data_IF_030368718150
#
_entry.id   IF_030368718150
#
_cell.length_a   1.000
_cell.length_b   1.000
_cell.length_c   1.000
_cell.angle_alpha   90.00
_cell.angle_beta   90.00
_cell.angle_gamma   90.00
#
_symmetry.space_group_name_H-M   'P 1'
#
loop_
_entity.id
_entity.type
_entity.pdbx_description
1 polymer ?
#
# COMPACT_ATOMS: atom_id res chain seq x y z
N UNK A 1 -6.84 0.90 5.43
CA UNK A 1 -7.18 2.00 6.09
C UNK A 1 -6.16 2.33 6.85
N UNK A 2 -5.58 3.49 7.35
CA UNK A 2 -4.96 3.86 8.31
C UNK A 2 -5.32 5.40 9.17
N UNK A 3 -4.78 5.12 10.10
CA UNK A 3 -5.21 6.19 11.35
C UNK A 3 -3.63 7.12 11.09
N UNK A 4 -4.04 8.63 10.77
CA UNK A 4 -2.82 9.24 11.00
C UNK A 4 -3.47 11.01 11.60
N UNK A 5 -3.31 11.57 12.61
CA UNK A 5 -4.18 12.83 13.10
C UNK A 5 -5.41 12.82 12.95
N UNK A 6 -5.87 12.45 13.92
CA UNK A 6 -6.96 12.11 13.77
C UNK A 6 -8.02 11.69 12.95
N UNK A 7 -7.35 11.81 11.70
CA UNK A 7 -8.20 11.21 10.66
C UNK A 7 -7.97 10.06 10.04
N UNK A 8 -9.36 9.36 9.58
CA UNK A 8 -9.08 7.88 8.76
C UNK A 8 -8.46 8.16 7.36
N UNK A 9 -7.61 7.75 6.76
CA UNK A 9 -7.42 7.63 5.41
C UNK A 9 -7.47 6.31 4.80
N UNK A 10 -7.99 6.36 3.31
CA UNK A 10 -8.86 4.89 2.70
C UNK A 10 -8.06 5.51 1.58
N UNK A 11 -7.36 3.98 0.90
CA UNK A 11 -6.97 4.16 -0.34
C UNK A 11 -8.04 2.97 -1.06
N UNK A 12 -8.11 2.72 -2.61
CA UNK A 12 -8.51 1.60 -3.46
C UNK A 12 -9.81 1.09 -2.63
N UNK A 13 -9.93 0.01 -2.90
CA UNK A 13 -11.07 -0.87 -2.92
C UNK A 13 -11.78 -1.24 -4.15
N UNK A 14 -13.47 -1.81 -3.75
CA UNK A 14 -14.16 -2.06 -4.22
C UNK A 14 -15.47 -1.83 -4.42
N UNK A 15 -16.02 -1.45 -5.55
CA UNK A 15 -17.43 -0.56 -5.09
C UNK A 15 -18.63 -2.00 -6.04
N UNK A 16 -19.25 -2.78 -4.94
CA UNK A 16 -20.16 -3.48 -5.06
C UNK A 16 -21.27 -2.93 -5.45
N UNK A 17 -21.91 -4.10 -6.59
CA UNK A 17 -23.04 -3.64 -7.82
C UNK A 17 -22.71 -2.36 -9.08
N UNK A 18 -21.31 -2.07 -8.75
CA UNK A 18 -20.67 -1.36 -10.33
C UNK A 18 -19.35 -1.83 -10.66
N UNK A 19 -19.90 -3.46 -10.92
CA UNK A 19 -18.68 -4.70 -10.95
C UNK A 19 -17.90 -4.10 -12.08
N UNK A 20 -16.54 -3.56 -11.53
CA UNK A 20 -15.65 -2.90 -12.47
C UNK A 20 -14.73 -1.80 -11.75
N UNK A 21 -15.11 -2.00 -10.95
CA UNK A 21 -14.46 -0.40 -10.41
C UNK A 21 -13.57 -0.31 -9.33
N UNK A 22 -12.73 -1.58 -8.88
CA UNK A 22 -11.76 -1.39 -7.96
C UNK A 22 -11.06 -0.07 -8.47
N UNK A 23 -10.99 0.87 -7.28
CA UNK A 23 -10.28 2.15 -7.51
C UNK A 23 -9.00 2.13 -6.81
N UNK A 24 -8.80 3.11 -7.39
CA UNK A 24 -6.71 3.64 -6.92
C UNK A 24 -7.11 5.23 -6.56
N UNK A 25 -8.36 6.02 -5.78
CA UNK A 25 -8.60 6.91 -5.00
C UNK A 25 -8.02 6.55 -3.50
N UNK A 26 -7.60 8.31 -2.99
CA UNK A 26 -7.41 8.04 -1.62
C UNK A 26 -8.04 9.00 -0.99
N UNK A 27 -8.88 8.90 -0.18
CA UNK A 27 -10.05 9.59 0.60
C UNK A 27 -9.27 9.23 2.28
N UNK A 28 -9.78 10.59 2.92
CA UNK A 28 -9.83 10.48 4.26
C UNK A 28 -10.88 11.96 4.80
N UNK A 29 -11.07 11.14 6.52
CA UNK A 29 -11.94 11.93 6.82
C UNK A 29 -11.56 12.04 8.14
N UNK A 30 -12.09 12.87 8.83
CA UNK A 30 -12.08 13.06 10.35
C UNK A 30 -13.28 12.86 11.24
N UNK A 31 -13.27 11.68 11.78
CA UNK A 31 -14.57 11.00 12.13
C UNK A 31 -15.01 12.00 13.35
N UNK A 32 -14.19 12.51 13.73
CA UNK A 32 -14.97 13.59 14.99
C UNK A 32 -15.79 14.57 14.87
N UNK A 33 -15.18 15.16 13.45
CA UNK A 33 -15.45 17.21 12.73
C UNK A 33 -16.49 16.93 11.70
N UNK A 34 -15.96 16.04 10.80
CA UNK A 34 -16.38 15.83 9.41
C UNK A 34 -17.49 15.06 9.34
N UNK A 35 -18.80 15.09 8.50
CA UNK A 35 -19.71 14.34 8.03
C UNK A 35 -19.38 13.53 6.32
N UNK A 36 -18.75 14.29 5.50
CA UNK A 36 -18.41 14.05 4.45
C UNK A 36 -16.60 13.75 4.23
N UNK A 37 -16.29 12.54 3.36
CA UNK A 37 -15.16 12.15 3.19
C UNK A 37 -14.59 12.86 2.63
N UNK A 38 -13.40 13.73 2.58
CA UNK A 38 -12.47 14.51 1.78
C UNK A 38 -11.56 13.84 0.67
N UNK A 39 -11.76 14.42 -0.72
CA UNK A 39 -10.78 13.47 -1.78
C UNK A 39 -9.89 14.24 -1.63
N UNK A 40 -8.60 13.28 -1.56
CA UNK A 40 -7.46 13.99 -1.62
C UNK A 40 -6.78 12.82 -2.96
N UNK A 41 -7.06 12.99 -3.82
CA UNK A 41 -6.50 11.80 -5.21
C UNK A 41 -6.85 10.88 -5.83
N UNK A 42 -6.76 10.66 -7.25
CA UNK A 42 -6.69 9.39 -8.16
C UNK A 42 -5.82 8.97 -9.19
N UNK A 43 -5.15 9.47 -9.15
CA UNK A 43 -3.77 9.43 -9.74
C UNK A 43 -3.98 9.49 -11.41
N UNK A 44 -5.33 10.15 -11.50
CA UNK A 44 -5.58 9.89 -13.28
C UNK A 44 -4.41 11.12 -13.63
N UNK A 45 -3.63 10.79 -14.77
CA UNK A 45 -3.15 11.64 -15.50
C UNK A 45 -1.64 11.59 -14.77
N UNK A 46 -1.36 10.91 -13.78
CA UNK A 46 0.08 11.04 -13.20
C UNK A 46 0.82 9.68 -14.20
N UNK A 47 2.34 9.47 -14.26
CA UNK A 47 2.79 8.65 -14.62
C UNK A 47 2.50 6.92 -13.67
N UNK A 48 2.69 5.92 -13.57
CA UNK A 48 2.33 5.03 -12.97
C UNK A 48 3.80 4.66 -12.06
N UNK A 49 4.72 5.33 -12.05
CA UNK A 49 5.52 5.45 -11.82
C UNK A 49 5.19 6.12 -10.55
N UNK A 50 4.11 7.56 -9.94
CA UNK A 50 3.87 8.56 -9.36
C UNK A 50 3.05 8.01 -8.22
N UNK A 51 2.02 6.89 -8.68
CA UNK A 51 1.06 7.37 -7.95
C UNK A 51 0.43 5.49 -8.03
N UNK A 52 0.21 4.71 -7.04
CA UNK A 52 -0.23 2.86 -6.96
C UNK A 52 -1.44 3.19 -8.08
N UNK A 53 -1.40 1.63 -8.33
CA UNK A 53 -2.45 1.08 -9.38
C UNK A 53 -3.63 0.63 -8.98
N UNK A 54 -4.78 0.83 -9.34
CA UNK A 54 -5.85 0.40 -8.99
C UNK A 54 -5.92 -0.82 -8.29
N UNK A 55 -6.70 -1.25 -6.87
CA UNK A 55 -6.39 -2.51 -6.26
C UNK A 55 -7.82 -2.76 -5.29
N UNK A 56 -7.67 -3.63 -4.87
CA UNK A 56 -8.71 -4.29 -3.84
C UNK A 56 -8.27 -5.30 -2.83
N UNK A 57 -8.67 -5.57 -1.72
CA UNK A 57 -8.05 -6.87 -0.98
C UNK A 57 -6.76 -6.71 -0.67
N UNK A 58 -6.11 -5.34 -0.89
CA UNK A 58 -4.33 -5.17 -0.51
C UNK A 58 -4.53 -4.98 0.65
N UNK A 59 -3.69 -4.60 1.86
CA UNK A 59 -3.58 -4.53 3.29
C UNK A 59 -2.58 -3.01 3.37
N UNK A 60 -3.33 -2.32 3.86
CA UNK A 60 -2.61 -0.92 4.55
C UNK A 60 -2.40 -1.07 6.12
N UNK A 61 -0.92 -0.51 6.12
CA UNK A 61 -0.51 -0.40 7.22
C UNK A 61 0.41 1.02 7.67
N UNK A 62 0.16 1.42 8.93
CA UNK A 62 0.60 2.95 8.96
C UNK A 62 2.34 2.62 9.51
N UNK A 63 2.95 3.80 9.24
CA UNK A 63 4.17 3.91 9.80
C UNK A 63 4.07 5.19 10.69
N UNK A 64 4.35 5.15 12.31
CA UNK A 64 4.44 6.69 12.99
C UNK A 64 5.76 7.16 12.67
N UNK A 65 5.37 8.40 12.26
CA UNK A 65 6.73 9.41 12.05
C UNK A 65 7.31 9.69 13.75
N UNK A 66 8.00 10.66 13.73
CA UNK A 66 8.69 11.19 15.56
C UNK A 66 7.51 12.25 15.84
N UNK A 67 7.64 12.34 16.89
CA UNK A 67 6.73 12.95 18.07
C UNK A 67 5.69 14.14 17.80
N UNK A 68 6.58 14.57 16.36
CA UNK A 68 5.81 15.75 15.55
C UNK A 68 4.74 15.22 14.60
N UNK A 69 4.48 14.20 14.27
CA UNK A 69 4.56 13.42 12.97
C UNK A 69 5.06 13.29 11.82
N UNK A 70 6.15 13.93 12.00
CA UNK A 70 7.00 14.26 10.88
C UNK A 70 7.45 12.79 10.26
N UNK A 71 7.57 12.42 9.19
CA UNK A 71 8.25 10.93 8.91
C UNK A 71 7.08 9.66 8.95
N UNK A 72 5.88 10.09 8.82
CA UNK A 72 4.71 9.59 9.15
C UNK A 72 4.24 9.48 7.82
N UNK A 73 3.48 8.10 7.37
CA UNK A 73 3.62 7.15 6.58
C UNK A 73 2.40 6.36 6.57
N UNK A 74 1.89 5.75 5.36
CA UNK A 74 1.18 4.61 5.17
C UNK A 74 1.79 3.45 3.92
N UNK A 75 1.54 2.54 4.19
CA UNK A 75 2.26 1.06 3.23
C UNK A 75 1.05 0.70 2.71
N UNK A 76 1.37 0.61 2.00
CA UNK A 76 0.09 -0.54 0.44
C UNK A 76 0.67 -1.58 0.03
N UNK A 77 0.80 -2.92 -0.36
CA UNK A 77 1.47 -4.06 -0.60
C UNK A 77 0.54 -5.14 -1.82
N UNK A 78 0.74 -5.05 -2.59
CA UNK A 78 -0.36 -6.03 -3.45
C UNK A 78 -1.65 -6.05 -3.37
N UNK A 79 -2.40 -7.18 -3.39
CA UNK A 79 -3.72 -6.71 -3.74
C UNK A 79 -4.31 -7.36 -5.09
N UNK A 80 -5.25 -6.96 -5.69
CA UNK A 80 -5.97 -7.35 -6.90
C UNK A 80 -6.59 -6.43 -7.89
N UNK A 81 -6.58 -6.07 -9.09
CA UNK A 81 -7.92 -5.81 -9.82
C UNK A 81 -8.64 -6.65 -10.61
N UNK A 82 -9.72 -6.84 -10.23
CA UNK A 82 -10.95 -7.73 -10.97
C UNK A 82 -11.17 -6.82 -12.16
N UNK A 83 -11.10 -6.07 -13.62
CA UNK A 83 -11.97 -6.07 -14.42
C UNK A 83 -12.84 -6.99 -15.16
N UNK A 84 -13.52 -6.50 -16.16
CA UNK A 84 -14.41 -7.38 -16.64
C UNK A 84 -13.70 -8.15 -17.42
N UNK A 85 -13.17 -8.91 -17.06
CA UNK A 85 -11.75 -9.97 -17.42
C UNK A 85 -11.01 -10.80 -16.22
N UNK A 86 -10.04 -11.28 -16.15
CA UNK A 86 -9.16 -12.38 -15.60
C UNK A 86 -8.42 -10.91 -14.66
N UNK A 87 -8.42 -11.52 -13.38
CA UNK A 87 -8.33 -10.71 -12.42
C UNK A 87 -6.71 -10.88 -12.13
N UNK A 88 -6.28 -9.57 -12.08
CA UNK A 88 -4.89 -9.51 -11.95
C UNK A 88 -4.20 -9.18 -10.10
N UNK A 89 -3.58 -9.78 -10.17
CA UNK A 89 -2.38 -9.13 -8.39
C UNK A 89 -1.46 -8.40 -8.70
N UNK A 90 -1.55 -7.71 -7.66
CA UNK A 90 -0.39 -6.53 -8.00
C UNK A 90 0.98 -6.72 -7.11
N UNK A 91 1.92 -6.57 -7.63
CA UNK A 91 3.23 -6.85 -7.16
C UNK A 91 3.93 -5.87 -6.69
N UNK A 92 3.82 -4.79 -6.58
CA UNK A 92 4.54 -3.16 -6.41
C UNK A 92 4.32 -3.09 -4.73
N UNK A 93 4.88 -1.95 -3.92
CA UNK A 93 4.71 -2.02 -2.49
C UNK A 93 4.92 -0.35 -2.39
N UNK A 94 4.21 0.15 -2.10
CA UNK A 94 3.96 1.65 -2.17
C UNK A 94 4.38 2.40 -0.56
N UNK A 95 4.70 3.58 -0.66
CA UNK A 95 4.14 4.22 0.86
C UNK A 95 3.85 5.81 0.85
N UNK A 96 2.70 5.89 0.94
CA UNK A 96 2.63 7.30 0.63
C UNK A 96 2.86 8.37 2.06
N UNK A 97 3.70 9.29 1.62
CA UNK A 97 4.22 10.31 2.68
C UNK A 97 3.07 11.55 3.03
N UNK A 98 3.31 11.34 4.43
CA UNK A 98 1.53 12.12 4.94
C UNK A 98 2.22 13.90 4.79
N UNK A 99 3.31 14.07 4.96
CA UNK A 99 3.96 15.44 5.27
C UNK A 99 4.17 15.68 3.57
N UNK A 100 4.15 15.31 2.83
CA UNK A 100 4.34 15.90 0.78
C UNK A 100 3.06 15.78 0.50
N UNK A 101 2.85 15.03 0.73
CA UNK A 101 1.75 14.36 0.03
C UNK A 101 1.45 13.34 -1.50
N UNK A 102 2.81 12.75 -1.17
CA UNK A 102 3.05 12.36 -2.32
C UNK A 102 3.51 10.45 -1.86
N UNK A 103 3.41 9.37 -3.07
CA UNK A 103 3.57 8.18 -3.13
C UNK A 103 4.53 7.97 -3.79
N UNK A 104 5.46 6.78 -2.75
CA UNK A 104 7.04 6.46 -3.70
C UNK A 104 6.65 5.23 -4.05
N UNK A 105 6.87 4.51 -4.76
CA UNK A 105 7.21 3.33 -5.26
C UNK A 105 8.49 2.62 -4.80
N UNK A 106 8.18 1.33 -3.53
CA UNK A 106 9.22 0.59 -2.94
C UNK A 106 9.31 -0.73 -3.69
N UNK A 107 10.61 -0.33 -4.20
CA UNK A 107 11.65 -1.73 -5.07
C UNK A 107 11.95 -2.66 -3.94
N UNK A 108 11.69 -3.90 -3.90
CA UNK A 108 12.37 -4.85 -2.54
C UNK A 108 12.75 -6.22 -3.72
N UNK A 109 13.57 -6.86 -3.36
CA UNK A 109 14.17 -8.24 -4.49
C UNK A 109 13.99 -9.04 -3.97
N UNK A 110 13.02 -8.94 -2.90
CA UNK A 110 12.38 -10.54 -1.95
C UNK A 110 11.10 -10.17 -2.22
N UNK A 111 10.47 -9.16 -3.05
CA UNK A 111 8.98 -9.36 -2.66
C UNK A 111 8.10 -10.83 -2.74
N UNK A 112 6.91 -10.63 -2.09
CA UNK A 112 6.03 -12.02 -1.99
C UNK A 112 5.70 -12.25 -3.66
N UNK A 113 5.14 -13.22 -4.07
CA UNK A 113 4.92 -13.85 -5.36
C UNK A 113 3.13 -12.66 -5.13
N UNK A 114 3.01 -12.46 -6.42
CA UNK A 114 1.64 -11.29 -6.27
C UNK A 114 0.43 -12.24 -5.27
N UNK A 115 0.27 -10.98 -4.64
CA UNK A 115 -1.11 -11.89 -4.01
C UNK A 115 -2.23 -10.83 -3.40
N UNK A 116 -2.99 -11.40 -3.12
CA UNK A 116 -4.14 -10.56 -2.53
C UNK A 116 -4.97 -11.56 -0.56
N UNK A 117 -5.87 -10.77 -0.13
CA UNK A 117 -6.18 -10.45 1.17
C UNK A 117 -5.29 -11.30 1.97
N UNK A 118 -4.25 -11.32 2.09
CA UNK A 118 -2.85 -11.31 3.80
C UNK A 118 -2.93 -10.66 4.45
N UNK A 119 -2.28 -10.84 5.20
CA UNK A 119 -2.07 -9.88 6.96
C UNK A 119 -0.75 -9.13 6.44
N UNK A 120 -0.38 -7.75 6.75
CA UNK A 120 0.72 -7.05 6.60
C UNK A 120 0.62 -6.38 8.22
N UNK A 121 1.77 -6.28 8.53
CA UNK A 121 2.32 -5.20 9.53
C UNK A 121 3.80 -5.33 9.13
N UNK A 122 4.10 -3.73 9.78
CA UNK A 122 5.57 -2.77 9.73
C UNK A 122 5.98 -3.69 11.33
N UNK A 123 7.49 -3.60 11.17
CA UNK A 123 8.06 -3.41 12.43
C UNK A 123 9.19 -2.97 12.64
N UNK A 124 9.69 -1.70 13.00
CA UNK A 124 11.32 -1.18 12.63
C UNK A 124 10.85 -1.01 11.15
N UNK A 125 12.08 -0.96 10.62
CA UNK A 125 12.11 -0.54 9.03
C UNK A 125 11.83 -2.20 7.95
N UNK A 126 11.17 -3.04 8.29
CA UNK A 126 10.39 -4.17 8.25
C UNK A 126 8.64 -4.48 7.82
N UNK A 127 8.42 -4.58 6.68
CA UNK A 127 7.41 -4.79 6.86
C UNK A 127 7.29 -6.29 6.78
N UNK A 128 6.40 -7.44 7.10
CA UNK A 128 6.18 -8.51 7.24
C UNK A 128 5.08 -8.99 6.89
N UNK A 129 4.56 -9.66 5.65
CA UNK A 129 3.54 -9.87 4.60
C UNK A 129 3.25 -11.85 5.04
N UNK A 130 2.20 -11.92 5.63
CA UNK A 130 1.63 -13.40 6.07
C UNK A 130 0.98 -13.66 4.88
N UNK A 131 0.68 -14.95 4.72
CA UNK A 131 -0.42 -16.00 3.58
C UNK A 131 -0.91 -15.15 2.86
N UNK A 132 -2.07 -15.12 2.43
CA UNK A 132 -2.96 -14.57 0.76
C UNK A 132 -3.49 -15.33 -0.24
N UNK A 133 -4.00 -14.98 -0.94
CA UNK A 133 -3.80 -16.04 -2.19
C UNK A 133 -2.82 -15.45 -3.66
N UNK A 134 -2.35 -16.15 -4.27
CA UNK A 134 -2.03 -15.92 -5.80
C UNK A 134 -2.61 -16.45 -6.62
N UNK A 135 -3.34 -16.02 -8.18
CA UNK A 135 -3.35 -16.22 -9.29
C UNK A 135 -2.74 -17.35 -9.88
N UNK A 136 -1.37 -16.80 -9.87
CA UNK A 136 -0.07 -17.38 -10.91
C UNK A 136 1.38 -17.46 -9.96
N UNK A 137 1.24 -18.66 -9.20
CA UNK A 137 0.49 -20.10 -9.72
C UNK A 137 -0.59 -19.71 -8.88
N UNK A 138 -1.35 -20.32 -8.77
CA UNK A 138 -2.86 -20.25 -7.78
C UNK A 138 -2.38 -21.45 -6.37
N UNK A 139 -2.22 -20.22 -5.31
CA UNK A 139 -2.29 -21.28 -4.74
C UNK A 139 -2.64 -20.09 -2.99
N UNK A 140 -2.18 -21.06 -2.07
CA UNK A 140 -2.56 -19.86 -0.56
C UNK A 140 -1.48 -20.40 -0.17
N UNK A 141 -0.98 -18.77 0.43
CA UNK A 141 0.67 -19.01 1.22
C UNK A 141 0.11 -18.99 2.56
N UNK A 142 1.44 -19.73 3.21
CA UNK A 142 1.36 -19.59 4.71
C UNK A 142 2.98 -19.34 4.70
N UNK A 143 3.64 -19.07 4.12
CA UNK A 143 5.09 -18.46 4.46
C UNK A 143 4.90 -16.64 4.89
N UNK A 144 5.70 -16.19 6.02
CA UNK A 144 6.25 -14.91 6.35
C UNK A 144 7.10 -14.36 5.41
N UNK A 145 6.55 -13.14 4.48
CA UNK A 145 7.86 -12.48 3.51
C UNK A 145 8.04 -11.36 4.07
N UNK A 146 9.87 -11.18 4.64
CA UNK A 146 10.15 -9.88 5.49
C UNK A 146 10.59 -8.58 4.12
N UNK A 147 10.20 -7.48 4.14
CA UNK A 147 10.32 -6.75 3.08
C UNK A 147 11.34 -5.76 3.63
N UNK A 148 12.53 -5.57 3.53
CA UNK A 148 13.11 -4.26 4.18
C UNK A 148 12.63 -3.02 3.58
N UNK A 149 12.19 -1.90 4.41
CA UNK A 149 11.66 -0.76 4.05
C UNK A 149 12.75 0.28 4.64
N UNK A 150 14.14 0.29 4.14
CA UNK A 150 14.89 1.20 3.55
C UNK A 150 14.40 2.57 3.28
N UNK A 151 14.82 3.52 3.63
CA UNK A 151 14.30 4.98 2.91
C UNK A 151 15.39 4.69 1.76
N UNK A 152 15.09 4.52 0.56
CA UNK A 152 16.59 4.89 -0.03
C UNK A 152 16.89 6.56 0.50
N UNK A 153 17.59 6.53 0.87
CA UNK A 153 18.47 8.12 1.30
C UNK A 153 18.78 8.86 0.16
N UNK A 154 18.55 9.33 0.08
CA UNK A 154 18.67 10.80 -1.45
C UNK A 154 20.24 10.59 -1.33
N UNK A 155 20.49 9.61 -2.35
CA UNK A 155 22.21 9.51 -2.61
C UNK A 155 22.50 7.68 -2.60
N UNK A 156 22.25 6.91 -3.60
CA UNK A 156 22.47 5.11 -3.47
C UNK A 156 23.52 4.58 -2.98
N UNK A 157 23.51 4.02 -2.01
CA UNK A 157 24.66 3.03 -1.78
C UNK A 157 23.71 1.73 -1.30
N UNK A 158 24.06 0.78 -1.53
CA UNK A 158 23.79 -0.69 -1.29
C UNK A 158 24.54 -1.37 0.03
N UNK A 159 23.90 -1.28 0.89
CA UNK A 159 24.99 -2.38 2.02
C UNK A 159 24.73 -3.44 1.77
N UNK A 160 26.01 -4.13 1.48
CA UNK A 160 25.87 -5.65 1.59
C UNK A 160 25.50 -6.01 3.03
N UNK A 161 24.91 -6.83 3.13
CA UNK A 161 24.81 -8.02 4.65
C UNK A 161 26.33 -9.09 4.20
N UNK A 162 27.16 -8.12 5.08
CA UNK A 162 27.92 -9.22 5.94
C UNK A 162 27.67 -9.55 7.37
N UNK A 163 27.37 -10.93 7.28
CA UNK A 163 27.08 -11.82 8.41
C UNK A 163 26.57 -13.02 8.21
#
# INVERSE_FOLDING_TARGET
MVAHHGRLWVYGGNVWGVSDKARSDLWSIDPATELEWRFEGDGKGMDEAAWPAVRAHHVAVYEAGNAKGEGAGMYITAGLRCPNGPCKCREDTWRYDFESGSWVELKADNAPIPRYSHSMVLRKDTLYVFGGESMKPYMYHNEIKALPVTEFGFGGMSIRDDL
#
